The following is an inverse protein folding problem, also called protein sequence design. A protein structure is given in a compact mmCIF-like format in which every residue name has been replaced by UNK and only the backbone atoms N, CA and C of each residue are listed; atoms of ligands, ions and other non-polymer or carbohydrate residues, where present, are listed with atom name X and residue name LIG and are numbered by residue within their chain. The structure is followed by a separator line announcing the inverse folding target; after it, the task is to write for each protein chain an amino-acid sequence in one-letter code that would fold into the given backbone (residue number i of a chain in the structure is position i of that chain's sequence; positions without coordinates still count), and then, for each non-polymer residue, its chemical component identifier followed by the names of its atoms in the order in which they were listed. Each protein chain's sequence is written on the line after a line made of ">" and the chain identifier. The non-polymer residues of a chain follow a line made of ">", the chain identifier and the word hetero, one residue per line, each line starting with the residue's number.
data_IF_726296674371
#
_entry.id   IF_726296674371
#
_cell.length_a   1.000
_cell.length_b   1.000
_cell.length_c   1.000
_cell.angle_alpha   90.00
_cell.angle_beta   90.00
_cell.angle_gamma   90.00
#
_symmetry.space_group_name_H-M   'P 1'
#
loop_
_entity.id
_entity.type
_entity.pdbx_description
1 polymer ?
#
# COMPACT_ATOMS: atom_id res chain seq x y z
N UNK A 1 -12.13 6.67 -10.31
CA UNK A 1 -10.73 7.23 -10.67
C UNK A 1 -10.74 8.67 -11.27
N UNK A 2 -11.35 9.57 -10.85
CA UNK A 2 -11.72 11.02 -11.49
C UNK A 2 -10.48 11.83 -11.06
N UNK A 3 -9.70 11.90 -11.99
CA UNK A 3 -8.45 12.95 -11.65
C UNK A 3 -8.97 14.10 -11.32
N UNK A 4 -9.92 14.89 -11.42
CA UNK A 4 -10.16 16.35 -11.20
C UNK A 4 -10.29 16.30 -9.37
N UNK A 5 -11.11 14.97 -8.57
CA UNK A 5 -10.72 14.95 -7.36
C UNK A 5 -9.56 14.50 -7.14
N UNK A 6 -9.04 13.74 -7.41
CA UNK A 6 -8.04 13.65 -6.92
C UNK A 6 -6.36 15.19 -6.85
N UNK A 7 -6.49 15.59 -8.22
CA UNK A 7 -6.29 16.67 -8.62
C UNK A 7 -6.41 17.95 -7.08
N UNK A 8 -7.48 18.13 -6.44
CA UNK A 8 -8.17 18.87 -5.57
C UNK A 8 -7.65 18.37 -4.45
N UNK A 9 -7.49 16.84 -4.21
CA UNK A 9 -6.85 16.88 -2.58
C UNK A 9 -5.64 16.83 -2.67
N UNK A 10 -4.53 16.93 -3.29
CA UNK A 10 -3.01 16.73 -3.48
C UNK A 10 -2.90 18.28 -3.83
N UNK A 11 -3.54 19.30 -4.82
CA UNK A 11 -3.14 20.99 -4.65
C UNK A 11 -3.50 21.54 -3.07
N UNK A 12 -5.07 21.37 -2.23
CA UNK A 12 -5.14 21.36 -0.85
C UNK A 12 -4.17 20.88 -0.21
N UNK A 13 -3.30 19.99 -0.52
CA UNK A 13 -2.34 19.38 0.44
C UNK A 13 -1.10 20.11 0.60
N UNK A 14 -1.07 19.95 -0.65
CA UNK A 14 0.62 21.17 -1.25
C UNK A 14 0.07 22.94 -0.38
N UNK A 15 -1.01 23.03 -0.69
CA UNK A 15 -0.75 24.89 -0.86
C UNK A 15 -1.25 24.79 0.92
N UNK A 16 -1.41 24.08 1.30
CA UNK A 16 -1.64 23.46 3.17
C UNK A 16 -0.11 23.93 3.56
N UNK A 17 0.95 24.02 2.88
CA UNK A 17 2.54 23.93 3.21
C UNK A 17 2.61 22.87 4.30
N UNK A 18 1.98 21.91 4.27
CA UNK A 18 2.17 20.31 5.10
C UNK A 18 3.62 19.94 4.12
N UNK A 19 4.95 19.45 4.95
CA UNK A 19 5.99 18.72 4.30
C UNK A 19 5.54 16.93 4.09
N UNK A 20 4.11 16.45 4.63
CA UNK A 20 3.78 15.24 4.38
C UNK A 20 4.23 14.81 2.65
N UNK A 21 4.58 13.16 3.09
CA UNK A 21 4.78 12.87 1.68
C UNK A 21 3.33 12.08 1.37
N UNK A 22 3.31 12.43 -0.33
CA UNK A 22 1.77 12.44 -0.74
C UNK A 22 1.79 10.53 -1.36
N UNK A 23 1.11 9.79 -0.84
CA UNK A 23 1.02 8.70 -1.34
C UNK A 23 0.24 8.32 -2.00
N UNK A 24 -0.10 7.92 -3.43
CA UNK A 24 -1.05 7.98 -4.08
C UNK A 24 -1.71 6.47 -4.58
N UNK A 25 -2.99 5.61 -4.27
CA UNK A 25 -3.35 4.69 -4.56
C UNK A 25 -3.40 4.23 -6.01
N UNK A 26 -2.84 3.12 -6.68
CA UNK A 26 -3.18 2.65 -7.94
C UNK A 26 -3.96 1.44 -8.10
N UNK A 27 -4.71 1.04 -6.69
CA UNK A 27 -5.54 -0.09 -6.92
C UNK A 27 -6.67 -0.06 -7.22
N UNK A 28 -8.30 0.96 -7.76
CA UNK A 28 -8.87 1.03 -8.08
C UNK A 28 -8.72 0.65 -9.77
N UNK A 29 -9.58 0.54 -10.20
CA UNK A 29 -9.95 -0.48 -11.24
C UNK A 29 -9.39 -1.68 -11.20
N UNK A 30 -9.30 -2.49 -10.27
CA UNK A 30 -8.66 -4.02 -10.38
C UNK A 30 -9.65 -4.56 -10.23
N UNK A 31 -11.14 -4.66 -9.75
CA UNK A 31 -12.20 -5.64 -9.68
C UNK A 31 -12.79 -6.18 -10.71
N UNK A 32 -12.74 -7.55 -10.09
CA UNK A 32 -13.31 -8.45 -11.43
C UNK A 32 -14.41 -9.51 -10.54
N UNK A 33 -15.59 -9.44 -10.99
CA UNK A 33 -16.64 -10.30 -10.52
C UNK A 33 -16.97 -10.90 -11.77
N UNK A 34 -16.74 -12.83 -11.72
CA UNK A 34 -17.35 -12.98 -12.96
C UNK A 34 -18.85 -13.30 -13.18
N UNK A 35 -19.13 -13.16 -14.46
CA UNK A 35 -20.76 -14.21 -14.74
C UNK A 35 -20.85 -14.97 -13.81
N UNK A 36 -22.24 -15.01 -13.01
CA UNK A 36 -23.00 -16.27 -13.12
C UNK A 36 -23.71 -17.33 -14.04
N UNK A 37 -24.12 -16.54 -14.97
CA UNK A 37 -24.61 -17.10 -16.52
C UNK A 37 -23.83 -17.54 -17.41
N UNK A 38 -22.59 -16.32 -17.74
CA UNK A 38 -21.84 -16.18 -19.22
C UNK A 38 -20.47 -16.39 -19.24
N UNK A 39 -20.04 -17.48 -19.79
CA UNK A 39 -18.53 -17.61 -19.65
C UNK A 39 -18.13 -16.15 -20.30
N UNK A 40 -16.91 -15.88 -19.74
CA UNK A 40 -15.71 -14.77 -19.70
C UNK A 40 -16.57 -13.59 -19.44
N UNK A 41 -17.20 -13.31 -18.95
CA UNK A 41 -18.11 -12.08 -19.19
C UNK A 41 -17.81 -11.55 -17.22
N UNK A 42 -17.92 -10.17 -17.49
CA UNK A 42 -17.96 -9.69 -16.08
C UNK A 42 -19.15 -9.28 -15.10
N UNK A 43 -19.45 -9.63 -14.35
CA UNK A 43 -20.82 -9.60 -13.36
C UNK A 43 -21.02 -8.01 -13.07
N UNK A 44 -21.74 -7.77 -12.37
CA UNK A 44 -22.26 -6.54 -11.60
C UNK A 44 -21.12 -6.24 -10.35
N UNK A 45 -20.72 -5.10 -10.34
CA UNK A 45 -19.85 -4.59 -9.94
C UNK A 45 -17.95 -4.50 -10.30
N UNK A 46 -18.03 -5.31 -10.99
CA UNK A 46 -16.64 -5.35 -12.07
C UNK A 46 -16.11 -3.91 -12.36
N UNK A 47 -15.23 -3.48 -12.17
CA UNK A 47 -14.79 -2.38 -12.66
C UNK A 47 -13.21 -2.32 -13.01
N UNK A 48 -12.64 -3.28 -13.38
CA UNK A 48 -11.93 -3.86 -14.46
C UNK A 48 -11.15 -2.93 -15.42
N UNK A 49 -10.06 -2.26 -15.52
CA UNK A 49 -9.62 -1.00 -16.14
C UNK A 49 -8.39 -1.45 -16.97
N UNK A 50 -8.13 -0.96 -18.08
CA UNK A 50 -6.31 -1.72 -18.47
C UNK A 50 -5.50 -0.64 -17.70
N UNK A 51 -4.40 -1.85 -17.43
CA UNK A 51 -3.21 -0.87 -16.76
C UNK A 51 -3.01 0.48 -16.78
N UNK A 52 -2.79 0.96 -17.92
CA UNK A 52 -2.35 2.52 -18.00
C UNK A 52 -3.72 3.40 -17.57
N UNK A 53 -4.34 3.12 -18.19
CA UNK A 53 -5.46 4.08 -17.59
C UNK A 53 -6.03 3.92 -15.27
N UNK A 54 -5.52 2.97 -15.03
CA UNK A 54 -5.10 3.07 -14.05
C UNK A 54 -3.88 3.81 -12.65
N UNK A 55 -3.37 4.24 -13.76
CA UNK A 55 -2.59 5.15 -12.98
C UNK A 55 -1.92 6.90 -13.81
N UNK A 56 -2.94 6.95 -15.01
CA UNK A 56 -3.20 8.36 -15.41
C UNK A 56 -3.50 9.32 -14.04
N UNK A 57 -3.63 9.57 -13.22
CA UNK A 57 -3.13 10.37 -12.03
C UNK A 57 -2.31 10.44 -11.74
N UNK A 58 -1.17 9.40 -11.77
CA UNK A 58 -0.27 9.30 -11.00
C UNK A 58 0.88 10.11 -12.39
N UNK A 59 0.40 10.19 -13.61
CA UNK A 59 1.52 10.40 -14.35
C UNK A 59 1.23 12.03 -14.62
N UNK A 60 -0.21 12.81 -14.12
CA UNK A 60 -0.89 13.45 -14.22
C UNK A 60 -0.09 14.33 -13.15
N UNK A 61 0.02 13.61 -11.35
CA UNK A 61 0.32 14.50 -10.08
C UNK A 61 1.53 14.40 -9.59
N UNK A 62 2.02 13.27 -10.23
CA UNK A 62 3.99 12.87 -10.30
C UNK A 62 3.74 13.23 -8.44
N UNK A 63 3.16 12.29 -7.49
CA UNK A 63 3.50 12.01 -6.18
C UNK A 63 4.46 11.75 -5.90
N UNK A 64 5.47 11.67 -4.59
CA UNK A 64 6.83 11.15 -4.60
C UNK A 64 6.56 9.44 -4.57
N UNK A 65 4.98 9.45 -3.54
CA UNK A 65 5.04 7.85 -3.92
C UNK A 65 3.89 7.12 -4.24
N UNK A 66 3.44 6.06 -4.74
CA UNK A 66 2.18 5.34 -4.91
C UNK A 66 2.11 3.80 -4.84
N UNK A 67 1.32 3.29 -4.37
CA UNK A 67 0.55 2.08 -4.06
C UNK A 67 0.74 1.40 -5.52
N UNK A 68 1.21 -0.04 -5.57
CA UNK A 68 1.31 -1.14 -6.41
C UNK A 68 1.31 -2.54 -5.83
N UNK A 69 -0.41 -2.50 -5.80
CA UNK A 69 -0.75 -4.24 -5.49
C UNK A 69 0.15 -5.35 -6.27
N UNK A 70 0.77 -5.81 -5.81
CA UNK A 70 1.94 -6.85 -6.53
C UNK A 70 0.68 -8.61 -7.04
N UNK A 71 -0.04 -8.27 -7.28
CA UNK A 71 -0.65 -9.65 -6.97
C UNK A 71 -2.70 -9.91 -7.25
N UNK A 72 -2.84 -10.81 -7.69
CA UNK A 72 -3.95 -11.12 -7.89
C UNK A 72 -5.00 -12.19 -6.81
N UNK A 73 -5.81 -11.49 -6.54
CA UNK A 73 -6.41 -12.39 -5.11
C UNK A 73 -8.03 -12.03 -5.18
N UNK A 74 -8.23 -13.60 -4.54
CA UNK A 74 -10.21 -13.33 -3.98
C UNK A 74 -9.98 -11.88 -2.48
N UNK A 75 -10.64 -11.02 -3.44
CA UNK A 75 -10.71 -10.22 -2.65
C UNK A 75 -12.75 -9.60 -2.40
N UNK A 76 -12.96 -9.49 -1.50
CA UNK A 76 -14.38 -9.52 -1.16
C UNK A 76 -15.64 -10.67 -1.82
N UNK A 77 -16.30 -10.11 -2.96
CA UNK A 77 -16.97 -11.01 -3.46
C UNK A 77 -16.49 -11.41 -5.22
N UNK A 78 -15.09 -11.05 -5.03
CA UNK A 78 -15.03 -11.01 -6.58
C UNK A 78 -13.18 -11.30 -6.62
N UNK A 79 -12.71 -11.04 -7.36
CA UNK A 79 -10.97 -10.69 -7.44
C UNK A 79 -10.70 -9.47 -7.67
N UNK A 80 -9.46 -9.23 -6.73
CA UNK A 80 -8.34 -7.92 -7.24
C UNK A 80 -7.50 -8.55 -8.50
N UNK A 81 -8.09 -8.28 -9.47
CA UNK A 81 -7.08 -8.52 -10.37
C UNK A 81 -5.88 -7.93 -11.08
N UNK A 82 -4.52 -8.49 -10.53
CA UNK A 82 -3.13 -7.65 -11.20
C UNK A 82 -2.03 -9.03 -11.86
N UNK A 83 -2.59 -9.14 -13.06
CA UNK A 83 -1.69 -10.44 -13.17
C UNK A 83 -0.23 -10.16 -13.43
N UNK A 84 0.54 -10.75 -13.58
CA UNK A 84 2.00 -10.09 -13.51
C UNK A 84 2.07 -9.06 -14.76
N UNK A 85 1.65 -9.08 -16.11
CA UNK A 85 1.82 -8.05 -17.11
C UNK A 85 1.53 -7.03 -16.61
N UNK A 86 0.22 -6.87 -15.85
CA UNK A 86 -0.18 -5.82 -15.40
C UNK A 86 0.37 -5.33 -14.62
N UNK A 87 1.05 -5.75 -13.67
CA UNK A 87 1.89 -5.13 -12.85
C UNK A 87 3.25 -4.05 -13.46
N UNK A 88 3.99 -5.74 -14.49
CA UNK A 88 5.02 -4.71 -15.68
C UNK A 88 4.33 -3.47 -16.25
N UNK A 89 3.75 -3.60 -16.46
CA UNK A 89 3.13 -2.28 -17.69
C UNK A 89 2.74 -0.96 -16.30
N UNK A 90 2.19 -1.37 -14.97
CA UNK A 90 1.68 0.03 -14.02
C UNK A 90 3.28 0.15 -13.89
N UNK A 91 4.11 -0.86 -13.37
CA UNK A 91 5.57 -0.24 -12.65
C UNK A 91 6.52 0.30 -13.98
N UNK A 92 6.23 0.56 -14.95
CA UNK A 92 6.98 0.72 -16.23
C UNK A 92 6.55 2.40 -16.16
N UNK A 93 5.17 2.45 -16.45
CA UNK A 93 4.83 4.16 -15.94
C UNK A 93 4.90 4.65 -14.84
N UNK A 94 4.72 3.98 -13.85
CA UNK A 94 5.13 4.88 -12.32
C UNK A 94 7.23 4.84 -12.46
N UNK A 95 7.80 3.93 -12.79
CA UNK A 95 9.16 4.56 -13.19
C UNK A 95 9.15 5.73 -14.33
N UNK A 96 9.05 5.63 -15.52
CA UNK A 96 9.20 6.83 -16.24
C UNK A 96 7.94 8.51 -15.79
N UNK A 97 7.02 8.55 -14.84
CA UNK A 97 7.05 9.22 -14.20
C UNK A 97 8.05 10.00 -12.78
N UNK A 98 9.02 9.06 -12.67
CA UNK A 98 9.65 9.33 -11.38
C UNK A 98 8.95 9.12 -10.14
N UNK A 99 8.54 8.16 -10.23
CA UNK A 99 7.58 7.98 -8.82
C UNK A 99 8.31 6.79 -8.04
N UNK A 100 8.15 6.71 -6.43
CA UNK A 100 8.44 5.62 -6.47
C UNK A 100 7.53 4.31 -5.68
N UNK A 101 7.03 2.80 -6.49
CA UNK A 101 6.10 2.30 -6.09
C UNK A 101 6.38 2.00 -4.61
N UNK A 102 5.29 1.99 -3.99
CA UNK A 102 4.85 1.30 -2.48
C UNK A 102 4.53 -0.26 -3.20
N UNK A 103 5.08 -1.26 -2.96
CA UNK A 103 4.76 -2.48 -3.31
C UNK A 103 4.25 -3.36 -2.33
N UNK A 104 2.50 -3.62 -2.68
CA UNK A 104 1.60 -4.03 -1.68
C UNK A 104 1.55 -5.76 -1.59
N UNK A 105 2.30 -6.29 -0.57
CA UNK A 105 2.04 -7.63 -0.84
C UNK A 105 1.30 -8.47 -0.07
N UNK A 106 -0.50 -9.18 -0.73
CA UNK A 106 -0.88 -9.68 0.60
C UNK A 106 -0.73 -11.11 0.83
N UNK A 107 0.10 -11.54 -0.27
CA UNK A 107 1.37 -12.99 0.25
C UNK A 107 2.63 -12.89 -0.18
N UNK A 108 3.17 -14.48 0.38
CA UNK A 108 4.51 -14.60 0.48
C UNK A 108 4.58 -14.74 -1.38
N UNK A 109 4.22 -15.22 -2.28
CA UNK A 109 3.59 -15.59 -4.08
C UNK A 109 4.05 -13.95 -4.29
N UNK A 110 3.46 -12.78 -3.77
CA UNK A 110 3.65 -11.40 -4.12
C UNK A 110 4.96 -11.14 -3.88
N UNK A 111 5.78 -11.70 -2.93
CA UNK A 111 7.12 -11.19 -2.82
C UNK A 111 7.75 -11.75 -3.34
N UNK A 112 7.34 -13.36 -3.78
CA UNK A 112 8.21 -13.71 -5.18
C UNK A 112 7.94 -13.03 -5.97
N UNK A 113 7.03 -12.30 -6.62
CA UNK A 113 7.04 -11.35 -8.49
C UNK A 113 7.35 -10.56 -8.00
N UNK A 114 7.50 -10.16 -6.93
CA UNK A 114 8.47 -8.27 -6.45
C UNK A 114 10.22 -8.57 -6.88
N UNK A 115 9.78 -10.06 -6.40
CA UNK A 115 11.75 -9.91 -6.64
C UNK A 115 12.26 -10.84 -7.90
N UNK A 116 11.18 -11.57 -8.49
CA UNK A 116 11.84 -11.76 -10.33
C UNK A 116 11.47 -10.32 -10.93
N UNK A 117 11.00 -9.55 -11.04
CA UNK A 117 11.09 -8.35 -11.42
C UNK A 117 12.22 -7.10 -11.09
N UNK A 118 12.46 -7.41 -9.70
CA UNK A 118 13.69 -6.58 -9.62
C UNK A 118 14.90 -7.65 -10.11
N UNK A 119 15.25 -8.65 -10.18
CA UNK A 119 16.47 -9.47 -10.84
C UNK A 119 16.53 -9.22 -12.35
N UNK A 120 15.22 -8.92 -12.79
CA UNK A 120 14.62 -9.05 -14.18
C UNK A 120 15.14 -7.08 -14.39
N UNK A 121 15.05 -6.11 -13.33
CA UNK A 121 15.68 -4.88 -13.74
C UNK A 121 14.34 -3.66 -13.72
N UNK A 122 12.85 -4.42 -14.00
CA UNK A 122 11.70 -3.46 -13.86
C UNK A 122 11.22 -2.94 -12.63
N UNK A 123 11.74 -3.77 -11.44
CA UNK A 123 11.62 -2.54 -10.39
C UNK A 123 13.17 -2.31 -9.81
N UNK A 124 13.15 -1.62 -9.07
CA UNK A 124 14.47 -0.91 -8.51
C UNK A 124 15.09 -1.71 -7.11
N UNK A 125 16.41 -1.69 -7.24
CA UNK A 125 16.95 -2.80 -6.08
C UNK A 125 16.58 -2.07 -4.92
N UNK A 126 15.92 -1.15 -4.51
CA UNK A 126 15.85 -0.73 -2.82
C UNK A 126 14.08 -0.26 -2.86
N UNK A 127 13.70 -1.31 -2.94
CA UNK A 127 12.05 -1.48 -3.19
C UNK A 127 11.52 -1.03 -1.66
N UNK A 128 10.43 -0.28 -1.44
CA UNK A 128 9.70 -0.13 -0.48
C UNK A 128 8.27 -1.12 -0.69
N UNK A 129 8.54 -2.16 0.17
CA UNK A 129 7.41 -3.12 0.48
C UNK A 129 6.35 -2.50 1.53
N UNK A 130 4.95 -2.95 1.42
CA UNK A 130 4.19 -3.30 2.40
C UNK A 130 3.37 -4.03 2.68
N UNK A 131 3.50 -4.78 3.95
CA UNK A 131 3.26 -6.27 3.80
C UNK A 131 1.28 -5.99 4.47
N UNK A 132 0.31 -6.22 3.43
CA UNK A 132 -0.98 -5.70 3.72
C UNK A 132 -1.77 -6.91 4.60
N UNK A 133 -1.62 -6.96 5.69
CA UNK A 133 -2.00 -8.17 6.56
C UNK A 133 -3.93 -8.03 7.19
N UNK A 134 -4.53 -9.40 7.50
CA UNK A 134 -5.99 -9.14 7.58
C UNK A 134 -6.93 -9.12 6.72
N UNK A 135 -6.51 -8.88 5.61
CA UNK A 135 -7.24 -9.25 4.30
C UNK A 135 -7.89 -10.20 4.40
N UNK A 136 -9.92 -10.28 4.06
CA UNK A 136 -10.01 -11.72 3.54
C UNK A 136 -9.38 -12.62 2.76
N UNK A 137 -8.74 -14.22 2.37
CA UNK A 137 -8.14 -14.79 1.83
C UNK A 137 -6.81 -13.93 1.01
N UNK A 138 -6.23 -13.07 2.13
CA UNK A 138 -4.49 -13.19 1.71
C UNK A 138 -4.22 -13.05 3.37
N UNK A 139 -2.89 -12.82 3.50
CA UNK A 139 -2.34 -13.31 4.66
C UNK A 139 -2.72 -12.78 5.79
N UNK A 140 -2.66 -13.65 6.67
CA UNK A 140 -3.66 -13.06 8.16
C UNK A 140 -2.46 -12.35 8.83
N UNK A 141 -3.64 -11.50 9.74
CA UNK A 141 -2.50 -10.58 10.34
C UNK A 141 -2.15 -11.17 11.95
N UNK A 142 -1.26 -12.10 11.91
CA UNK A 142 -0.61 -13.11 12.99
C UNK A 142 1.13 -12.62 13.07
N UNK A 143 1.77 -12.15 14.32
CA UNK A 143 2.96 -12.19 14.31
C UNK A 143 3.90 -13.60 13.59
N UNK A 144 3.69 -14.58 13.11
CA UNK A 144 4.19 -15.29 12.41
C UNK A 144 4.30 -15.70 11.00
N UNK A 145 3.08 -15.00 10.92
CA UNK A 145 2.60 -14.53 9.02
C UNK A 145 3.69 -13.47 8.98
N UNK A 146 3.69 -12.55 9.71
CA UNK A 146 4.41 -11.26 9.47
C UNK A 146 5.54 -11.61 9.49
N UNK A 147 6.15 -12.23 10.44
CA UNK A 147 7.76 -12.71 10.72
C UNK A 147 8.28 -13.60 9.12
N UNK A 148 7.37 -14.59 8.78
CA UNK A 148 7.59 -15.26 7.60
C UNK A 148 7.60 -14.34 6.37
N UNK A 149 6.82 -13.57 6.30
CA UNK A 149 7.16 -12.55 4.93
C UNK A 149 8.02 -11.60 4.96
N UNK A 150 8.54 -11.28 6.44
CA UNK A 150 9.85 -10.65 6.59
C UNK A 150 10.75 -11.13 6.39
N UNK A 151 10.64 -12.58 6.27
CA UNK A 151 12.09 -13.37 6.34
C UNK A 151 12.53 -13.40 4.54
N UNK A 152 11.46 -13.66 3.69
CA UNK A 152 11.16 -13.53 2.45
C UNK A 152 11.90 -11.77 1.57
N UNK A 153 12.27 -10.71 2.42
CA UNK A 153 12.32 -9.97 1.51
C UNK A 153 14.06 -9.27 1.07
N UNK A 154 14.45 -9.38 0.61
CA UNK A 154 15.58 -8.85 0.05
C UNK A 154 16.59 -8.40 0.91
N UNK A 155 17.68 -8.45 1.50
CA UNK A 155 18.41 -7.60 2.38
C UNK A 155 18.90 -6.27 2.25
N UNK A 156 17.96 -5.06 3.39
CA UNK A 156 18.00 -4.14 3.09
C UNK A 156 17.12 -2.83 2.31
N UNK A 157 15.94 -3.83 2.26
CA UNK A 157 14.26 -3.39 1.57
C UNK A 157 14.14 -2.98 2.59
N UNK A 158 13.66 -1.57 2.53
CA UNK A 158 12.42 -0.90 3.24
C UNK A 158 11.13 -1.78 3.25
N UNK A 159 10.55 -1.77 4.28
CA UNK A 159 9.32 -2.20 4.31
C UNK A 159 8.48 -1.91 5.39
N UNK A 160 6.90 -1.72 5.21
CA UNK A 160 6.06 -1.54 6.48
C UNK A 160 5.24 -2.68 6.26
N UNK A 161 4.44 -2.56 7.53
CA UNK A 161 3.29 -3.72 7.61
C UNK A 161 1.70 -3.16 8.13
N UNK A 162 0.99 -3.21 8.17
CA UNK A 162 -0.34 -2.82 8.43
C UNK A 162 -1.19 -4.29 8.77
N UNK A 163 -2.26 -4.04 9.56
CA UNK A 163 -3.42 -4.77 10.28
C UNK A 163 -4.83 -4.26 9.78
N UNK A 164 -5.58 -5.15 9.44
CA UNK A 164 -7.29 -4.72 9.14
C UNK A 164 -7.98 -4.30 10.59
N UNK A 165 -8.84 -3.48 10.48
CA UNK A 165 -9.50 -3.20 11.30
C UNK A 165 -8.98 -3.61 13.02
N UNK A 166 -9.19 -4.78 14.05
CA UNK A 166 -8.78 -4.17 14.94
C UNK A 166 -7.44 -5.24 15.58
N UNK A 167 -7.00 -5.37 14.29
CA UNK A 167 -5.39 -5.82 14.11
C UNK A 167 -4.26 -4.80 14.06
N UNK A 168 -4.87 -3.61 13.98
CA UNK A 168 -4.32 -2.43 13.34
C UNK A 168 -3.10 -2.12 14.58
N UNK A 169 -3.79 -1.69 15.64
CA UNK A 169 -2.70 -1.41 16.90
C UNK A 169 -1.22 -2.65 16.98
N UNK A 170 -2.40 -4.07 17.13
CA UNK A 170 -1.41 -5.23 17.33
C UNK A 170 -0.39 -4.97 16.13
N UNK A 171 -0.67 -4.87 15.01
CA UNK A 171 0.38 -5.12 13.90
C UNK A 171 1.08 -3.67 13.90
N UNK A 172 0.62 -2.61 14.25
CA UNK A 172 2.19 -1.86 14.73
C UNK A 172 3.17 -2.09 15.40
N UNK A 173 2.80 -2.91 16.83
CA UNK A 173 3.40 -3.13 17.64
C UNK A 173 4.62 -4.19 16.94
N UNK A 174 4.05 -5.21 16.21
CA UNK A 174 4.92 -6.19 15.80
C UNK A 174 5.80 -5.59 14.28
N UNK A 175 5.28 -4.94 13.62
CA UNK A 175 6.03 -4.30 12.67
C UNK A 175 7.46 -4.08 13.22
N UNK A 176 7.12 -2.98 14.44
CA UNK A 176 8.22 -2.25 14.92
C UNK A 176 9.27 -3.21 15.30
N UNK A 177 8.73 -3.85 16.43
CA UNK A 177 9.47 -5.07 16.72
C UNK A 177 9.97 -5.95 15.56
N UNK A 178 9.89 -5.98 14.73
CA UNK A 178 10.56 -6.64 13.62
C UNK A 178 11.60 -5.71 12.46
N UNK A 179 11.62 -4.57 13.05
CA UNK A 179 12.45 -3.31 12.15
C UNK A 179 11.70 -3.15 11.26
N UNK A 180 10.43 -2.86 11.26
CA UNK A 180 9.60 -2.49 10.01
C UNK A 180 9.16 -0.96 10.35
N UNK A 181 8.36 -0.16 9.33
CA UNK A 181 7.58 1.02 9.09
C UNK A 181 6.27 0.62 9.97
N UNK A 182 5.12 1.46 9.50
CA UNK A 182 4.12 1.13 10.62
C UNK A 182 3.26 1.86 9.60
N UNK A 183 1.88 1.78 9.25
CA UNK A 183 0.74 2.91 8.67
C UNK A 183 -0.55 2.19 9.27
N UNK A 184 -1.56 3.49 9.89
CA UNK A 184 -2.37 3.51 10.13
C UNK A 184 -3.88 4.29 9.39
N UNK A 185 -4.86 4.29 9.88
CA UNK A 185 -5.36 5.12 8.92
C UNK A 185 -7.03 4.53 9.18
N UNK A 186 -8.03 5.61 8.75
CA UNK A 186 -9.32 5.10 8.75
C UNK A 186 -9.55 4.61 7.89
N UNK A 187 -8.91 4.05 6.48
CA UNK A 187 -8.58 3.29 5.49
C UNK A 187 -8.61 1.68 6.00
N UNK A 188 -7.81 1.59 6.53
CA UNK A 188 -7.84 -0.12 7.24
C UNK A 188 -8.64 -0.06 8.54
N UNK A 189 -8.95 1.13 9.67
CA UNK A 189 -9.64 0.84 11.02
C UNK A 189 -10.62 2.07 11.09
N UNK A 190 -11.55 1.76 11.62
CA UNK A 190 -12.88 2.62 11.99
C UNK A 190 -12.45 3.09 13.05
N UNK A 191 -12.35 2.14 13.98
CA UNK A 191 -12.17 2.08 15.80
C UNK A 191 -11.08 2.28 16.21
N UNK A 192 -11.33 3.54 17.38
CA UNK A 192 -9.94 4.19 18.22
C UNK A 192 -9.79 2.86 19.59
N UNK A 193 -10.85 2.51 19.78
CA UNK A 193 -10.90 1.57 21.03
C UNK A 193 -12.19 0.63 20.09
N UNK A 194 -12.23 -0.52 21.16
CA UNK A 194 -13.02 -1.61 20.58
C UNK A 194 -14.93 -1.18 21.24
N UNK A 195 -15.52 -0.94 20.44
CA UNK A 195 -17.03 -0.34 20.40
C UNK A 195 -16.67 1.27 20.10
N UNK A 196 -15.57 1.85 19.85
CA UNK A 196 -15.46 3.10 20.43
C UNK A 196 -14.65 3.64 18.69
N UNK A 197 -15.79 4.64 17.95
CA UNK A 197 -15.73 4.86 16.89
C UNK A 197 -13.80 6.09 16.78
N UNK A 198 -12.97 5.58 15.84
CA UNK A 198 -12.27 6.84 15.23
C UNK A 198 -13.15 8.28 14.96
N UNK A 199 -12.62 9.50 15.63
CA UNK A 199 -13.72 10.36 15.00
C UNK A 199 -12.52 10.92 13.87
N UNK A 200 -11.59 11.00 14.11
CA UNK A 200 -10.10 11.35 12.74
C UNK A 200 -9.35 10.42 12.27
N UNK A 201 -8.19 10.25 11.01
CA UNK A 201 -7.20 9.35 11.02
C UNK A 201 -6.25 10.21 12.14
N UNK A 202 -5.84 11.47 12.95
CA UNK A 202 -5.54 12.01 13.46
C UNK A 202 -5.01 11.31 15.21
N UNK A 203 -6.39 10.42 15.12
CA UNK A 203 -6.33 10.28 16.70
C UNK A 203 -5.96 8.74 16.83
N UNK A 204 -5.65 8.24 15.69
CA UNK A 204 -5.28 6.63 15.41
C UNK A 204 -3.67 7.25 15.18
N UNK A 205 -3.47 8.10 14.28
CA UNK A 205 -2.06 8.61 14.60
C UNK A 205 -1.25 8.84 15.44
N UNK A 206 -2.24 9.64 16.82
CA UNK A 206 -1.56 9.46 17.90
C UNK A 206 -1.66 8.51 19.25
N UNK A 207 -2.54 7.46 19.20
CA UNK A 207 -2.46 6.18 19.44
C UNK A 207 -1.16 5.28 19.36
N UNK A 208 -1.04 5.39 17.93
CA UNK A 208 0.26 4.41 16.90
C UNK A 208 1.79 5.28 17.56
N UNK A 209 1.82 6.61 17.57
CA UNK A 209 2.99 7.47 18.17
C UNK A 209 3.34 6.71 19.44
N UNK A 210 2.61 7.14 20.42
CA UNK A 210 2.73 6.64 21.66
C UNK A 210 3.26 5.39 21.74
N UNK A 211 2.01 4.87 21.01
CA UNK A 211 3.01 2.87 21.34
C UNK A 211 4.21 3.09 20.48
N UNK A 212 4.71 3.38 19.66
CA UNK A 212 6.00 3.87 18.50
C UNK A 212 7.03 4.31 20.03
N UNK A 213 6.61 5.08 21.12
CA UNK A 213 7.17 5.53 21.92
C UNK A 213 7.46 5.11 22.98
N UNK A 214 6.75 4.36 23.38
CA UNK A 214 6.76 3.30 24.41
C UNK A 214 7.36 2.04 24.10
N UNK A 215 7.52 1.86 23.36
CA UNK A 215 8.95 0.62 22.39
C UNK A 215 10.21 0.90 22.58
N UNK A 216 10.26 2.15 23.06
CA UNK A 216 11.46 3.00 23.06
C UNK A 216 12.39 3.58 21.40
N UNK A 217 11.51 3.78 20.53
CA UNK A 217 11.59 4.67 19.07
C UNK A 217 10.92 5.73 18.90
N UNK A 218 11.07 6.22 17.81
CA UNK A 218 10.18 7.78 17.12
C UNK A 218 9.96 7.79 16.34
N UNK A 219 9.21 8.10 15.84
CA UNK A 219 8.40 8.43 14.26
C UNK A 219 9.50 9.31 13.42
N UNK A 220 9.78 9.14 12.58
CA UNK A 220 10.01 9.94 11.26
C UNK A 220 9.45 11.25 11.03
N UNK A 221 10.18 12.26 11.02
CA UNK A 221 9.12 13.45 10.23
C UNK A 221 9.19 12.82 8.64
N UNK A 222 8.77 14.05 8.00
CA UNK A 222 8.83 13.62 6.03
C UNK A 222 9.69 13.99 5.60
N UNK A 223 10.79 14.42 6.17
CA UNK A 223 11.87 14.56 5.49
C UNK A 223 12.83 13.42 5.79
N UNK A 224 12.88 12.90 6.81
CA UNK A 224 13.29 11.86 7.71
C UNK A 224 13.14 10.75 6.68
N UNK A 225 11.87 10.72 6.79
CA UNK A 225 11.39 9.80 5.80
C UNK A 225 11.59 9.34 4.11
N UNK A 226 11.68 11.06 3.53
CA UNK A 226 12.29 10.80 2.20
C UNK A 226 13.51 10.59 1.92
N UNK A 227 14.65 10.57 3.42
CA UNK A 227 15.95 10.21 3.30
C UNK A 227 15.98 8.59 3.15
N UNK A 228 15.26 7.91 4.22
CA UNK A 228 15.10 6.68 4.32
C UNK A 228 14.30 6.04 3.09
N UNK A 229 13.17 6.20 2.00
CA UNK A 229 12.95 6.00 1.39
C UNK A 229 13.69 6.26 0.22
N UNK A 230 14.67 7.29 0.06
CA UNK A 230 15.75 7.33 -1.12
C UNK A 230 14.65 8.57 -2.15
N UNK A 231 13.88 9.12 -1.85
CA UNK A 231 12.60 10.15 -2.67
C UNK A 231 13.18 11.37 -2.67
N UNK A 232 13.33 12.25 -3.75
CA UNK A 232 13.55 13.74 -3.92
C UNK A 232 12.08 14.22 -2.93
N UNK A 233 12.72 15.24 -2.68
CA UNK A 233 11.36 16.66 -2.48
C UNK A 233 10.71 17.01 -3.99
N UNK A 234 9.78 16.65 -3.84
CA UNK A 234 8.71 17.15 -4.69
C UNK A 234 8.26 18.48 -4.60
#
# INVERSE_FOLDING_TARGET
>A
MDLALYREVVDRIRDSGSPVIVNLTTGPGARFVPSDTEANLAGAGSNLRPPVERVHHILELKPEICSLDMGTLNFGKGALINVPAHVEAIAAEVRRAGVKPELEVFDSGHVALAIDMIRRGLLEPTPLFQMVLGVPWGAPATPEILAAMKSLLPVGSQWAAFGVSRSEFPMVAQSVLLGGHVRVGLEDNLYLEKGVLAPDNASLVRKASQLVELLGTRLATPDEARLILGIAKS
#
